data_IF_513716355452
#
_entry.id   IF_513716355452
#
_cell.length_a   1.000
_cell.length_b   1.000
_cell.length_c   1.000
_cell.angle_alpha   90.00
_cell.angle_beta   90.00
_cell.angle_gamma   90.00
#
_symmetry.space_group_name_H-M   'P 1'
#
loop_
_entity.id
_entity.type
_entity.pdbx_description
1 polymer ?
#
# COMPACT_ATOMS: atom_id res chain seq x y z
N UNK A 1 -4.60 12.64 45.55
CA UNK A 1 -5.97 12.30 45.66
C UNK A 1 -7.11 13.48 45.05
N UNK A 2 -7.38 12.77 43.93
CA UNK A 2 -8.73 12.73 43.60
C UNK A 2 -8.80 14.21 42.33
N UNK A 3 -9.19 14.34 40.86
CA UNK A 3 -10.01 14.19 40.03
C UNK A 3 -11.24 14.71 39.94
N UNK A 4 -11.64 15.00 38.48
CA UNK A 4 -13.31 14.79 38.06
C UNK A 4 -13.91 16.29 38.80
N UNK A 5 -14.38 16.77 37.13
CA UNK A 5 -15.62 16.57 36.93
C UNK A 5 -15.88 17.72 35.35
N UNK A 6 -15.26 16.81 34.36
CA UNK A 6 -17.15 16.42 33.48
C UNK A 6 -17.32 17.31 32.75
N UNK A 7 -17.38 17.41 30.91
CA UNK A 7 -17.93 16.65 29.90
C UNK A 7 -19.67 17.44 30.23
N UNK A 8 -20.18 17.81 28.76
CA UNK A 8 -21.18 17.79 28.30
C UNK A 8 -21.05 17.31 26.54
N UNK A 9 -20.85 16.25 25.92
CA UNK A 9 -22.24 15.42 25.80
C UNK A 9 -22.87 15.74 24.70
N UNK A 10 -22.53 15.16 23.55
CA UNK A 10 -23.94 14.89 22.35
C UNK A 10 -25.24 14.48 22.33
N UNK A 11 -25.94 15.15 21.84
CA UNK A 11 -27.06 14.59 21.84
C UNK A 11 -28.35 14.87 22.60
N UNK A 12 -28.76 16.39 22.42
CA UNK A 12 -30.54 16.26 22.27
C UNK A 12 -31.20 17.98 22.10
N UNK A 13 -32.84 17.50 20.97
CA UNK A 13 -33.28 18.73 20.71
C UNK A 13 -32.30 19.73 19.80
N UNK A 14 -32.83 19.62 18.30
CA UNK A 14 -34.15 19.16 18.01
C UNK A 14 -34.96 20.71 17.72
N UNK A 15 -35.29 21.35 16.81
CA UNK A 15 -36.26 22.38 16.35
C UNK A 15 -36.36 23.27 17.14
N UNK A 16 -35.35 24.66 16.81
CA UNK A 16 -35.63 25.60 16.15
C UNK A 16 -34.47 27.08 16.02
N UNK A 17 -33.68 26.90 14.70
CA UNK A 17 -33.42 28.02 13.93
C UNK A 17 -33.02 27.75 12.76
N UNK A 18 -34.43 27.67 11.99
CA UNK A 18 -34.41 27.58 10.51
C UNK A 18 -34.26 28.99 10.17
N UNK A 19 -33.80 29.63 9.94
CA UNK A 19 -32.76 30.78 9.44
C UNK A 19 -31.29 31.13 9.23
N UNK A 20 -30.98 30.91 8.05
CA UNK A 20 -29.72 31.23 7.28
C UNK A 20 -28.11 30.26 7.69
N UNK A 21 -28.43 29.22 8.04
CA UNK A 21 -27.13 28.09 7.83
C UNK A 21 -27.53 27.46 6.43
N UNK A 22 -27.09 27.93 5.59
CA UNK A 22 -26.63 26.69 4.59
C UNK A 22 -25.36 26.21 4.54
N UNK A 23 -25.79 25.00 5.21
CA UNK A 23 -24.61 23.78 5.27
C UNK A 23 -23.90 23.77 4.01
N UNK A 24 -23.04 24.16 3.79
CA UNK A 24 -22.56 24.16 2.99
C UNK A 24 -22.06 22.76 2.69
N UNK A 25 -22.95 22.59 1.24
CA UNK A 25 -22.52 21.10 0.83
C UNK A 25 -21.39 20.20 0.40
N UNK A 26 -20.52 21.73 -0.02
CA UNK A 26 -19.40 20.82 -0.30
C UNK A 26 -18.04 20.67 0.57
N UNK A 27 -18.53 20.99 2.01
CA UNK A 27 -17.42 20.83 2.86
C UNK A 27 -17.56 19.07 3.10
N UNK A 28 -18.91 18.69 3.11
CA UNK A 28 -19.08 17.39 4.05
C UNK A 28 -18.28 16.25 2.82
N UNK A 29 -18.81 17.55 1.43
CA UNK A 29 -18.27 15.97 0.16
C UNK A 29 -17.04 16.28 0.24
N UNK A 30 -16.02 17.04 0.13
CA UNK A 30 -14.24 16.81 0.23
C UNK A 30 -14.14 16.06 1.50
N UNK A 31 -14.77 15.84 2.77
CA UNK A 31 -14.81 14.80 4.03
C UNK A 31 -15.10 14.06 3.50
N UNK A 32 -16.15 13.58 2.54
CA UNK A 32 -16.52 11.89 2.23
C UNK A 32 -15.75 11.14 1.74
N UNK A 33 -15.17 12.25 0.27
CA UNK A 33 -14.62 11.74 -0.79
C UNK A 33 -13.13 11.76 -0.12
N UNK A 34 -12.29 12.03 1.02
CA UNK A 34 -11.20 12.01 1.40
C UNK A 34 -11.11 11.19 2.88
N UNK A 35 -12.41 11.11 3.45
CA UNK A 35 -12.60 10.52 4.52
C UNK A 35 -12.67 8.97 4.27
N UNK A 36 -13.55 8.29 3.11
CA UNK A 36 -14.03 7.09 2.90
C UNK A 36 -12.99 6.77 2.26
N UNK A 37 -12.18 7.03 1.21
CA UNK A 37 -10.88 6.51 1.24
C UNK A 37 -9.94 6.27 2.34
N UNK A 38 -9.04 7.42 2.88
CA UNK A 38 -8.11 6.72 3.86
C UNK A 38 -9.03 6.04 5.38
N UNK A 39 -10.57 5.87 5.40
CA UNK A 39 -11.23 4.78 6.24
C UNK A 39 -10.92 3.53 5.30
N UNK A 40 -10.86 3.20 4.07
CA UNK A 40 -10.80 2.23 3.15
C UNK A 40 -9.73 1.73 3.26
N UNK A 41 -8.39 2.39 3.54
CA UNK A 41 -7.14 1.98 3.62
C UNK A 41 -6.30 1.89 4.94
N UNK A 42 -7.05 2.62 5.88
CA UNK A 42 -6.67 2.53 7.14
C UNK A 42 -7.26 1.09 7.39
N UNK A 43 -8.81 0.70 6.72
CA UNK A 43 -9.43 -0.59 6.81
C UNK A 43 -9.32 -1.76 6.39
N UNK A 44 -8.43 -1.08 5.12
CA UNK A 44 -7.64 -2.72 4.62
C UNK A 44 -6.39 -3.04 5.32
N UNK A 45 -5.97 -1.66 5.92
CA UNK A 45 -4.66 -1.85 6.81
C UNK A 45 -5.08 -2.39 7.94
N UNK A 46 -5.82 -2.25 8.45
CA UNK A 46 -6.70 -2.66 9.65
C UNK A 46 -7.12 -3.67 9.66
N UNK A 47 -8.14 -4.54 8.50
CA UNK A 47 -8.30 -5.48 8.48
C UNK A 47 -6.81 -6.36 8.30
N UNK A 48 -6.20 -5.74 7.69
CA UNK A 48 -4.69 -6.63 8.10
C UNK A 48 -4.06 -7.14 9.34
N UNK A 49 -4.43 -6.24 10.15
CA UNK A 49 -4.49 -6.36 11.81
C UNK A 49 -5.36 -7.45 11.96
N UNK A 50 -6.55 -7.01 11.95
CA UNK A 50 -7.59 -7.88 12.60
C UNK A 50 -7.65 -9.35 11.42
N UNK A 51 -7.09 -9.33 10.24
CA UNK A 51 -7.41 -10.76 10.07
C UNK A 51 -5.70 -11.69 10.61
N UNK A 52 -4.99 -10.38 11.04
CA UNK A 52 -3.85 -11.14 11.98
C UNK A 52 -3.96 -11.48 12.92
N UNK A 53 -5.17 -10.90 13.65
CA UNK A 53 -5.07 -11.35 15.31
C UNK A 53 -6.11 -12.47 14.96
N UNK A 54 -7.51 -12.50 14.26
CA UNK A 54 -7.86 -13.59 13.31
C UNK A 54 -7.34 -14.98 13.09
N UNK A 55 -6.43 -14.90 12.22
CA UNK A 55 -5.02 -15.86 12.37
C UNK A 55 -4.21 -16.20 13.25
N UNK A 56 -3.60 -15.61 14.33
CA UNK A 56 -3.59 -15.86 15.56
C UNK A 56 -4.29 -16.69 16.26
N UNK A 57 -5.52 -16.16 16.45
CA UNK A 57 -6.62 -16.84 17.38
C UNK A 57 -6.84 -18.48 16.01
N UNK A 58 -7.24 -18.18 15.09
CA UNK A 58 -7.93 -19.55 14.59
C UNK A 58 -6.65 -20.23 14.03
N UNK A 59 -5.39 -19.86 13.45
CA UNK A 59 -4.28 -20.80 12.92
C UNK A 59 -3.34 -20.88 13.99
N UNK A 60 -3.15 -20.86 15.61
CA UNK A 60 -2.66 -21.32 16.38
C UNK A 60 -1.30 -20.58 16.19
N UNK A 61 -0.67 -20.56 14.78
CA UNK A 61 0.76 -20.12 14.67
C UNK A 61 1.18 -19.33 14.21
N UNK A 62 1.36 -18.14 13.89
CA UNK A 62 2.14 -17.48 12.61
C UNK A 62 3.52 -17.11 12.72
N UNK A 63 4.29 -18.49 12.11
CA UNK A 63 5.94 -18.46 11.80
C UNK A 63 6.56 -16.98 11.85
N UNK A 64 6.11 -15.88 11.65
CA UNK A 64 6.65 -14.71 11.53
C UNK A 64 6.49 -14.02 12.82
N UNK A 65 5.51 -14.10 13.93
CA UNK A 65 5.43 -13.49 15.01
C UNK A 65 5.80 -14.24 16.10
N UNK A 66 6.32 -15.65 15.96
CA UNK A 66 6.54 -16.47 17.20
C UNK A 66 7.67 -15.63 17.79
N UNK A 67 9.02 -15.28 17.18
CA UNK A 67 9.94 -14.73 17.85
C UNK A 67 9.79 -13.49 18.46
N UNK A 68 8.85 -12.83 18.09
CA UNK A 68 8.42 -11.46 18.83
C UNK A 68 7.41 -11.49 19.97
N UNK A 69 6.58 -12.75 19.96
CA UNK A 69 5.46 -13.15 20.72
C UNK A 69 5.87 -13.27 22.40
N UNK A 70 7.09 -13.23 23.11
CA UNK A 70 8.05 -13.64 24.16
C UNK A 70 8.66 -12.42 24.83
N UNK A 71 8.13 -11.44 24.21
CA UNK A 71 9.00 -10.08 24.34
C UNK A 71 7.80 -9.18 24.29
N UNK A 72 7.12 -8.64 25.44
CA UNK A 72 6.13 -7.36 24.97
C UNK A 72 6.58 -6.22 24.96
N UNK A 73 7.90 -5.92 25.23
CA UNK A 73 8.15 -4.89 24.55
C UNK A 73 9.01 -4.62 22.85
N UNK A 74 9.32 -6.03 22.55
CA UNK A 74 9.48 -6.11 21.27
C UNK A 74 8.59 -5.95 20.24
N UNK A 75 7.10 -6.60 21.00
CA UNK A 75 5.83 -6.36 20.67
C UNK A 75 5.35 -4.93 20.03
N UNK A 76 5.70 -4.19 21.61
CA UNK A 76 5.16 -2.93 21.26
C UNK A 76 5.49 -2.02 20.68
N UNK A 77 7.51 -2.21 20.67
CA UNK A 77 8.03 -1.46 19.06
C UNK A 77 7.33 -1.82 17.82
N UNK A 78 7.69 -2.81 17.12
CA UNK A 78 6.47 -3.18 16.35
C UNK A 78 5.07 -2.71 16.11
N UNK A 79 4.60 -2.64 17.05
CA UNK A 79 3.20 -1.51 16.82
C UNK A 79 3.35 -0.10 16.92
N UNK A 80 4.20 0.25 17.64
CA UNK A 80 4.82 1.73 17.44
C UNK A 80 5.47 2.13 15.85
N UNK A 81 5.77 1.33 15.35
CA UNK A 81 6.59 1.53 14.14
C UNK A 81 5.16 1.45 13.01
N UNK A 82 4.66 0.59 13.36
CA UNK A 82 3.47 0.11 12.48
C UNK A 82 2.47 1.55 12.34
N UNK A 83 2.40 2.39 13.89
CA UNK A 83 1.36 3.74 13.85
C UNK A 83 2.16 4.40 13.15
N UNK A 84 3.47 4.71 13.22
CA UNK A 84 4.11 5.68 12.68
C UNK A 84 4.08 5.65 11.19
N UNK A 85 4.22 4.43 10.58
CA UNK A 85 4.00 3.75 9.29
C UNK A 85 3.15 4.40 8.58
N UNK A 86 1.53 4.21 9.45
CA UNK A 86 0.39 4.00 8.88
C UNK A 86 0.32 5.87 9.11
N UNK A 87 0.38 6.45 10.10
CA UNK A 87 0.55 7.80 10.14
C UNK A 87 1.38 8.80 8.91
N UNK A 88 2.51 8.58 8.50
CA UNK A 88 3.30 8.79 7.40
C UNK A 88 2.94 8.96 6.34
N UNK A 89 2.21 7.89 6.07
CA UNK A 89 1.89 7.17 4.47
C UNK A 89 0.37 8.34 4.74
N UNK A 90 -0.50 8.78 6.16
CA UNK A 90 -1.88 9.24 6.03
C UNK A 90 -1.58 10.60 5.77
N UNK A 91 -0.33 11.35 6.02
CA UNK A 91 -0.25 13.04 6.28
C UNK A 91 -0.66 13.53 5.22
N UNK A 92 -0.55 13.65 3.66
CA UNK A 92 -1.39 14.08 2.77
C UNK A 92 -2.75 14.30 3.22
N UNK A 93 -3.63 13.45 3.55
CA UNK A 93 -5.02 13.38 3.88
C UNK A 93 -5.03 13.98 5.30
N UNK A 94 -4.24 13.85 6.09
CA UNK A 94 -4.82 14.87 7.75
C UNK A 94 -4.34 16.12 7.48
N UNK A 95 -3.51 16.86 6.47
CA UNK A 95 -3.57 17.91 6.28
C UNK A 95 -4.18 18.81 5.18
N UNK A 96 -5.17 18.13 4.76
CA UNK A 96 -6.34 18.18 4.17
C UNK A 96 -7.38 18.15 5.10
N UNK A 97 -7.96 17.17 5.47
CA UNK A 97 -8.71 17.71 6.49
C UNK A 97 -8.74 18.31 7.46
N UNK A 98 -7.13 18.47 7.89
CA UNK A 98 -6.77 19.53 8.83
C UNK A 98 -7.09 21.28 8.92
N UNK A 99 -7.26 21.74 7.31
CA UNK A 99 -7.20 22.33 6.98
C UNK A 99 -8.54 23.46 6.91
N UNK A 100 -8.83 24.53 7.12
CA UNK A 100 -9.91 25.33 6.73
C UNK A 100 -10.61 25.99 5.44
N UNK A 101 -9.24 25.48 4.43
CA UNK A 101 -9.59 26.17 3.26
C UNK A 101 -10.65 25.55 2.79
N UNK A 102 -11.29 25.64 1.97
CA UNK A 102 -12.29 25.22 0.72
C UNK A 102 -12.84 25.67 -0.54
N UNK A 103 -11.45 24.96 -1.51
CA UNK A 103 -11.30 25.57 -2.70
C UNK A 103 -12.44 24.88 -4.02
N UNK A 104 -12.79 25.77 -4.93
CA UNK A 104 -13.76 24.67 -5.71
C UNK A 104 -12.70 23.35 -6.13
N UNK A 105 -13.02 22.16 -7.04
CA UNK A 105 -12.55 21.01 -7.11
C UNK A 105 -11.90 21.80 -8.36
N UNK A 106 -10.40 21.14 -8.90
CA UNK A 106 -9.22 21.55 -9.38
C UNK A 106 -9.29 19.95 -10.32
N UNK A 107 -8.41 20.72 -11.48
CA UNK A 107 -8.08 19.05 -11.89
C UNK A 107 -7.01 18.09 -11.37
N UNK A 108 -6.57 18.60 -10.15
CA UNK A 108 -5.54 18.27 -9.24
C UNK A 108 -6.24 17.12 -8.34
N UNK A 109 -7.08 17.24 -7.78
CA UNK A 109 -8.09 16.68 -7.45
C UNK A 109 -8.86 15.55 -8.30
N UNK A 110 -9.36 15.46 -9.20
CA UNK A 110 -9.57 14.69 -10.13
C UNK A 110 -8.84 13.56 -10.56
N UNK A 111 -7.83 13.66 -10.70
CA UNK A 111 -6.41 13.13 -11.17
C UNK A 111 -5.81 12.39 -10.07
N UNK A 112 -5.56 12.59 -9.27
CA UNK A 112 -5.85 12.01 -7.85
C UNK A 112 -6.79 11.25 -6.82
N UNK A 113 -7.89 11.64 -7.65
CA UNK A 113 -9.54 10.14 -7.22
C UNK A 113 -8.96 9.24 -8.65
N UNK A 114 -8.76 9.30 -9.92
CA UNK A 114 -8.49 9.26 -10.85
C UNK A 114 -7.61 7.71 -10.09
N UNK A 115 -5.94 8.45 -9.99
CA UNK A 115 -5.45 7.61 -9.54
C UNK A 115 -5.19 6.37 -8.36
N UNK A 116 -6.17 7.36 -7.61
CA UNK A 116 -6.69 6.23 -6.05
C UNK A 116 -7.44 5.49 -6.19
N UNK A 117 -8.53 4.93 -7.01
CA UNK A 117 -9.57 4.29 -7.47
C UNK A 117 -8.72 3.26 -7.81
N UNK A 118 -8.17 3.41 -9.14
CA UNK A 118 -7.00 3.10 -10.10
C UNK A 118 -5.92 2.13 -9.02
N UNK A 119 -5.36 2.82 -8.37
CA UNK A 119 -4.43 2.13 -7.36
C UNK A 119 -5.00 0.44 -6.50
N UNK A 120 -6.30 1.46 -5.82
CA UNK A 120 -7.13 0.41 -4.87
C UNK A 120 -7.77 -0.69 -6.43
N UNK A 121 -8.54 -0.91 -7.20
CA UNK A 121 -8.71 -1.95 -7.87
C UNK A 121 -7.75 -2.52 -8.40
N UNK A 122 -6.60 -2.29 -9.02
CA UNK A 122 -5.45 -2.98 -8.81
C UNK A 122 -4.60 -4.08 -7.72
N UNK A 123 -4.72 -3.13 -6.68
CA UNK A 123 -4.81 -3.69 -5.33
C UNK A 123 -5.46 -5.61 -5.10
N UNK A 124 -6.78 -4.77 -5.04
CA UNK A 124 -7.79 -5.69 -4.83
C UNK A 124 -7.63 -6.88 -5.60
N UNK A 125 -7.76 -6.98 -6.78
CA UNK A 125 -7.49 -7.52 -7.89
C UNK A 125 -6.32 -8.87 -7.98
N UNK A 126 -5.29 -7.75 -7.11
CA UNK A 126 -3.99 -8.75 -7.26
C UNK A 126 -4.05 -9.43 -6.12
N UNK A 127 -4.78 -9.15 -5.00
CA UNK A 127 -4.75 -9.75 -3.77
C UNK A 127 -5.90 -10.97 -3.40
N UNK A 128 -6.77 -10.66 -4.62
CA UNK A 128 -7.88 -11.59 -4.88
C UNK A 128 -7.56 -12.70 -5.72
N UNK A 129 -6.52 -12.91 -7.07
CA UNK A 129 -5.61 -13.39 -7.73
C UNK A 129 -4.66 -14.25 -6.84
N UNK A 130 -3.38 -13.49 -5.63
CA UNK A 130 -3.25 -14.17 -5.04
C UNK A 130 -3.73 -15.20 -4.14
N UNK A 131 -4.64 -14.95 -3.24
CA UNK A 131 -5.32 -15.45 -2.71
C UNK A 131 -6.23 -17.15 -2.84
N UNK A 132 -6.59 -16.76 -4.28
CA UNK A 132 -6.77 -17.64 -5.12
C UNK A 132 -6.00 -18.58 -5.46
N UNK A 133 -4.50 -17.72 -6.21
CA UNK A 133 -3.77 -19.15 -5.90
C UNK A 133 -3.23 -20.01 -5.11
N UNK A 134 -3.09 -19.32 -3.73
CA UNK A 134 -2.72 -19.54 -2.50
C UNK A 134 -3.63 -21.12 -2.13
N UNK A 135 -5.12 -20.89 -2.06
CA UNK A 135 -5.94 -21.72 -2.10
C UNK A 135 -6.13 -23.14 -2.67
N UNK A 136 -5.50 -23.22 -4.48
CA UNK A 136 -5.53 -23.81 -5.14
C UNK A 136 -4.34 -24.94 -5.04
N UNK A 137 -5.11 -26.62 -5.14
CA UNK A 137 -3.97 -27.37 -4.83
C UNK A 137 -3.53 -27.95 -5.66
N UNK A 138 -3.28 -27.04 -7.07
CA UNK A 138 -2.47 -26.91 -8.30
C UNK A 138 -1.05 -25.93 -8.16
N UNK A 139 -1.48 -25.21 -7.11
CA UNK A 139 -0.42 -23.92 -6.74
C UNK A 139 0.95 -24.25 -6.16
N UNK A 140 0.80 -25.73 -5.38
CA UNK A 140 2.39 -26.16 -4.99
C UNK A 140 3.05 -26.53 -5.45
N UNK A 141 4.27 -25.64 -4.93
CA UNK A 141 5.63 -25.68 -5.84
C UNK A 141 5.73 -24.63 -7.14
N UNK A 142 4.84 -24.05 -7.83
CA UNK A 142 4.63 -22.81 -8.33
C UNK A 142 4.92 -21.30 -7.57
N UNK A 143 5.21 -20.28 -8.46
CA UNK A 143 4.92 -19.09 -8.41
C UNK A 143 3.82 -18.84 -8.56
N UNK A 144 2.82 -17.23 -8.40
CA UNK A 144 1.68 -16.71 -8.62
C UNK A 144 2.01 -16.13 -10.16
N UNK A 145 1.33 -16.61 -11.28
CA UNK A 145 1.12 -16.10 -12.44
C UNK A 145 0.15 -15.64 -13.40
N UNK A 146 -0.91 -15.73 -12.39
CA UNK A 146 -2.48 -15.79 -13.05
C UNK A 146 -2.69 -14.17 -12.56
N UNK A 147 -3.96 -14.30 -13.50
CA UNK A 147 -4.37 -12.29 -13.50
C UNK A 147 -3.76 -11.17 -13.44
N UNK A 148 -3.53 -10.44 -12.42
CA UNK A 148 -2.77 -9.11 -12.51
C UNK A 148 -1.09 -9.97 -12.64
N UNK A 149 -0.76 -10.61 -11.76
CA UNK A 149 0.31 -11.43 -11.45
C UNK A 149 0.97 -12.26 -12.61
N UNK A 150 0.40 -12.22 -13.91
CA UNK A 150 0.99 -12.16 -15.43
C UNK A 150 1.59 -10.93 -16.06
N UNK A 151 1.12 -9.85 -15.45
CA UNK A 151 1.82 -8.54 -15.90
C UNK A 151 2.79 -7.70 -15.63
N UNK A 152 2.68 -8.33 -14.20
CA UNK A 152 3.71 -8.11 -12.94
C UNK A 152 3.77 -9.17 -11.86
N UNK A 153 5.27 -9.09 -11.69
CA UNK A 153 5.38 -9.58 -10.06
C UNK A 153 5.02 -9.11 -8.83
N UNK A 154 4.94 -7.93 -8.59
CA UNK A 154 4.36 -7.26 -7.64
C UNK A 154 3.16 -6.17 -7.76
N UNK A 155 1.89 -6.21 -8.62
CA UNK A 155 1.30 -5.63 -8.92
C UNK A 155 0.19 -4.67 -7.91
N UNK A 156 0.19 -5.80 -6.48
CA UNK A 156 -0.45 -5.11 -4.90
C UNK A 156 0.16 -3.99 -4.94
N UNK A 157 1.64 -3.84 -4.68
CA UNK A 157 2.43 -3.19 -4.45
C UNK A 157 2.59 -1.58 -5.41
N UNK A 158 2.34 -1.80 -7.04
CA UNK A 158 2.16 -1.29 -7.81
C UNK A 158 0.66 -0.49 -7.29
N UNK A 159 -0.51 -0.64 -6.92
CA UNK A 159 -1.58 -0.58 -6.23
C UNK A 159 -1.28 0.41 -4.98
N UNK A 160 -0.31 -0.19 -4.24
CA UNK A 160 -0.18 0.57 -2.97
C UNK A 160 0.39 2.34 -3.27
N UNK A 161 1.47 2.01 -4.08
CA UNK A 161 2.19 3.46 -4.57
C UNK A 161 1.31 4.43 -5.33
N UNK A 162 0.17 3.59 -6.58
CA UNK A 162 -0.29 4.36 -7.21
C UNK A 162 -1.45 5.46 -6.32
N UNK A 163 -2.11 4.42 -5.29
CA UNK A 163 -2.72 5.20 -4.56
C UNK A 163 -2.53 6.35 -3.65
N UNK A 164 -1.27 6.13 -3.12
CA UNK A 164 -0.63 6.95 -2.15
C UNK A 164 0.04 8.17 -3.25
N UNK A 165 0.01 8.03 -4.25
CA UNK A 165 0.35 9.18 -5.12
C UNK A 165 -0.76 10.20 -5.75
N UNK A 166 -2.08 9.25 -5.53
CA UNK A 166 -3.23 9.60 -6.05
C UNK A 166 -3.66 10.88 -4.75
N UNK A 167 -3.25 9.84 -3.40
CA UNK A 167 -3.91 11.30 -2.28
C UNK A 167 -2.94 12.41 -2.60
N UNK A 168 -1.38 12.28 -2.34
CA UNK A 168 -1.06 13.52 -2.62
C UNK A 168 -1.11 14.53 -3.59
N UNK A 169 -1.30 13.79 -4.76
CA UNK A 169 -1.57 15.27 -5.94
C UNK A 169 -3.00 15.70 -5.50
N UNK A 170 -4.02 15.16 -4.99
CA UNK A 170 -5.00 15.23 -4.74
C UNK A 170 -5.01 16.27 -3.87
N UNK A 171 -4.46 16.29 -2.66
CA UNK A 171 -4.01 17.29 -1.92
C UNK A 171 -3.41 18.54 -2.53
N UNK A 172 -2.66 18.32 -3.27
CA UNK A 172 -1.98 19.81 -3.85
C UNK A 172 -2.28 21.23 -4.13
N UNK A 173 -4.00 21.38 -3.99
CA UNK A 173 -4.55 22.30 -3.97
C UNK A 173 -4.94 22.60 -2.42
N UNK A 174 -4.20 22.26 -1.49
CA UNK A 174 -4.29 22.87 -0.35
C UNK A 174 -2.89 22.99 0.08
N UNK A 175 -1.91 22.36 -0.43
CA UNK A 175 -0.41 22.29 0.87
C UNK A 175 -0.19 23.67 0.15
N UNK A 176 0.41 24.48 1.07
CA UNK A 176 1.35 25.76 0.95
C UNK A 176 2.89 25.40 1.93
N UNK A 177 3.62 26.19 1.50
CA UNK A 177 4.50 26.44 2.83
C UNK A 177 5.33 25.49 3.65
N UNK A 178 5.03 25.27 4.65
CA UNK A 178 5.49 23.80 5.36
C UNK A 178 4.93 22.63 5.52
N UNK A 179 3.71 22.31 4.75
CA UNK A 179 2.73 21.48 4.42
C UNK A 179 3.23 20.31 3.59
N UNK A 180 4.27 20.96 2.42
CA UNK A 180 4.71 19.71 1.45
C UNK A 180 5.76 19.14 2.28
N UNK A 181 6.14 19.03 3.71
CA UNK A 181 6.24 17.76 4.27
C UNK A 181 5.51 16.20 3.94
N UNK A 182 4.00 16.61 3.37
CA UNK A 182 3.10 15.81 3.42
C UNK A 182 3.73 14.60 2.29
N UNK A 183 4.57 15.06 1.28
CA UNK A 183 5.41 14.18 0.80
C UNK A 183 6.34 13.30 0.88
N UNK A 184 6.72 13.35 2.04
CA UNK A 184 7.13 12.37 3.06
C UNK A 184 6.51 10.90 3.16
N UNK A 185 5.29 11.02 3.25
CA UNK A 185 4.27 9.98 3.13
C UNK A 185 4.33 8.68 1.66
N UNK A 186 4.03 9.44 0.63
CA UNK A 186 4.46 8.64 -0.52
C UNK A 186 5.76 8.02 -0.81
N UNK A 187 6.46 9.16 -0.87
CA UNK A 187 8.39 9.02 -1.13
C UNK A 187 8.70 7.75 -0.20
N UNK A 188 8.12 7.75 1.45
CA UNK A 188 8.30 6.79 2.10
C UNK A 188 8.33 6.21 2.04
N UNK A 189 6.85 5.07 1.66
CA UNK A 189 6.11 4.10 0.97
C UNK A 189 6.66 3.57 0.33
N UNK A 190 7.15 4.43 -1.26
CA UNK A 190 7.59 3.88 -2.38
C UNK A 190 8.90 3.14 -2.44
N UNK A 191 9.98 4.47 -0.60
CA UNK A 191 11.40 3.55 -0.70
C UNK A 191 11.18 2.18 0.08
N UNK A 192 10.35 2.05 0.94
CA UNK A 192 10.18 1.06 1.62
C UNK A 192 10.24 -0.10 0.98
N UNK A 193 8.62 0.08 -0.53
CA UNK A 193 8.22 -1.21 -0.89
C UNK A 193 9.57 -1.45 -1.95
N UNK A 194 10.00 -0.51 -2.63
CA UNK A 194 11.02 -1.38 -3.77
C UNK A 194 12.59 -1.55 -2.96
N UNK A 195 12.85 -1.04 -1.53
CA UNK A 195 13.84 -1.57 -0.92
C UNK A 195 14.45 -1.96 0.02
N UNK A 196 13.42 -2.17 0.98
CA UNK A 196 13.39 -2.07 2.73
C UNK A 196 12.71 -3.72 2.82
N UNK A 197 11.22 -3.46 2.43
CA UNK A 197 10.37 -4.61 3.11
C UNK A 197 9.70 -5.47 2.01
N UNK A 198 9.53 -4.94 0.84
CA UNK A 198 8.59 -4.91 -0.08
C UNK A 198 9.53 -5.76 -0.72
N UNK A 199 9.73 -5.55 -2.39
CA UNK A 199 10.14 -6.48 -3.48
C UNK A 199 11.70 -6.95 -3.21
N UNK A 200 12.42 -6.07 -2.50
CA UNK A 200 14.10 -6.86 -2.18
C UNK A 200 14.00 -8.39 -1.40
N UNK A 201 13.03 -8.40 -0.61
CA UNK A 201 12.76 -9.52 0.09
C UNK A 201 11.89 -10.88 -0.36
N UNK A 202 11.14 -10.24 -1.32
CA UNK A 202 9.98 -11.11 -1.69
C UNK A 202 10.64 -12.02 -3.37
N UNK A 203 11.71 -10.87 -3.72
CA UNK A 203 12.07 -11.36 -5.23
C UNK A 203 13.25 -12.32 -4.10
N UNK A 204 14.04 -12.20 -3.68
CA UNK A 204 15.21 -13.07 -2.75
C UNK A 204 14.59 -14.38 -2.48
N UNK A 205 13.50 -14.59 -1.85
CA UNK A 205 12.86 -15.82 -1.02
C UNK A 205 12.39 -15.93 -2.42
N UNK A 206 11.41 -15.54 -3.51
CA UNK A 206 11.32 -16.43 -4.69
C UNK A 206 12.75 -16.91 -5.46
N UNK A 207 13.91 -15.65 -5.75
CA UNK A 207 14.81 -16.77 -6.27
C UNK A 207 15.29 -18.02 -5.45
N UNK A 208 15.55 -17.90 -3.85
CA UNK A 208 15.87 -19.45 -3.13
C UNK A 208 14.90 -20.49 -3.51
N UNK A 209 13.61 -19.99 -3.38
CA UNK A 209 12.91 -21.37 -3.73
C UNK A 209 12.91 -21.65 -5.53
N UNK A 210 13.12 -21.18 -6.33
CA UNK A 210 12.84 -21.31 -7.35
C UNK A 210 13.52 -20.96 -8.98
N UNK A 211 15.02 -20.56 -8.31
CA UNK A 211 16.28 -19.99 -8.78
C UNK A 211 17.21 -20.62 -9.67
N UNK A 212 17.03 -22.23 -9.30
CA UNK A 212 17.59 -23.66 -10.24
C UNK A 212 16.42 -23.84 -10.70
N UNK A 213 15.05 -23.91 -11.29
CA UNK A 213 13.99 -23.51 -12.35
C UNK A 213 14.35 -22.62 -13.97
N UNK A 214 14.51 -23.36 -14.85
CA UNK A 214 14.78 -22.23 -15.82
C UNK A 214 13.30 -21.90 -16.23
N UNK A 215 12.55 -22.01 -15.85
CA UNK A 215 11.07 -21.37 -16.36
C UNK A 215 10.87 -20.54 -15.60
N UNK A 216 11.52 -20.65 -14.20
CA UNK A 216 11.40 -19.46 -13.20
C UNK A 216 12.32 -18.13 -13.67
N UNK A 217 13.02 -18.70 -14.44
CA UNK A 217 14.38 -17.94 -14.86
C UNK A 217 13.60 -17.08 -15.93
N UNK A 218 12.95 -17.19 -16.97
CA UNK A 218 12.39 -16.97 -17.98
C UNK A 218 10.92 -16.33 -17.51
N UNK A 219 10.13 -16.77 -16.35
CA UNK A 219 9.37 -16.14 -16.23
C UNK A 219 9.86 -14.50 -15.63
N UNK A 220 10.78 -14.54 -14.92
CA UNK A 220 11.36 -12.92 -14.15
C UNK A 220 12.05 -12.32 -15.32
N UNK A 221 12.42 -12.74 -16.74
CA UNK A 221 13.03 -11.98 -17.57
C UNK A 221 11.88 -11.54 -18.13
N UNK A 222 10.42 -12.22 -18.77
CA UNK A 222 9.40 -11.60 -18.99
C UNK A 222 8.43 -10.85 -18.20
N UNK A 223 8.56 -10.65 -17.17
CA UNK A 223 7.21 -10.16 -16.35
C UNK A 223 7.95 -9.36 -15.51
N UNK A 224 7.19 -7.79 -15.61
CA UNK A 224 7.98 -6.45 -15.16
C UNK A 224 7.90 -6.46 -13.31
N UNK A 225 8.93 -6.38 -12.75
CA UNK A 225 9.09 -5.92 -11.31
C UNK A 225 7.53 -5.26 -10.23
N UNK A 226 7.19 -4.09 -11.13
CA UNK A 226 6.59 -3.54 -10.85
C UNK A 226 5.44 -3.14 -11.35
N UNK A 227 5.36 -2.67 -12.42
CA UNK A 227 4.56 -1.71 -13.48
C UNK A 227 4.02 -2.98 -14.15
N UNK A 228 2.70 -3.35 -14.30
CA UNK A 228 2.12 -4.17 -15.17
C UNK A 228 1.97 -4.19 -16.32
N UNK A 229 2.79 -4.65 -16.91
CA UNK A 229 3.50 -4.48 -18.41
C UNK A 229 2.67 -6.08 -19.35
N UNK A 230 2.10 -5.69 -20.64
CA UNK A 230 2.31 -7.50 -21.33
C UNK A 230 3.53 -8.14 -21.46
N UNK A 231 3.79 -9.18 -21.58
CA UNK A 231 4.97 -10.20 -21.11
C UNK A 231 5.59 -9.95 -22.53
N UNK A 232 5.29 -9.94 -23.93
CA UNK A 232 6.12 -9.81 -25.11
C UNK A 232 6.47 -8.63 -25.02
N UNK A 233 6.00 -7.15 -24.91
CA UNK A 233 6.52 -6.08 -24.53
C UNK A 233 7.83 -5.85 -23.70
N UNK A 234 7.72 -6.22 -22.52
CA UNK A 234 8.82 -6.29 -21.14
C UNK A 234 9.36 -7.48 -21.43
N UNK A 235 9.78 -8.09 -22.46
CA UNK A 235 10.53 -9.61 -22.97
C UNK A 235 11.75 -8.30 -23.57
N UNK A 236 11.12 -7.93 -24.45
CA UNK A 236 11.97 -7.03 -25.32
C UNK A 236 12.75 -5.95 -25.24
N UNK A 237 12.21 -5.48 -23.94
CA UNK A 237 12.97 -3.99 -23.97
C UNK A 237 14.67 -4.00 -23.34
N UNK A 238 15.54 -3.35 -23.25
CA UNK A 238 16.59 -4.02 -23.32
C UNK A 238 16.84 -3.03 -22.04
N UNK A 239 17.88 -3.86 -21.26
CA UNK A 239 17.77 -4.05 -19.52
C UNK A 239 17.92 -2.37 -18.81
N UNK A 240 18.82 -1.48 -19.49
CA UNK A 240 18.87 -0.42 -19.00
C UNK A 240 17.58 0.54 -18.70
N UNK A 241 16.69 0.00 -19.62
CA UNK A 241 15.64 0.98 -19.84
C UNK A 241 14.51 0.59 -18.88
N UNK A 242 14.43 -0.92 -18.74
CA UNK A 242 13.77 -2.21 -17.47
C UNK A 242 14.06 -1.45 -15.78
N UNK A 243 15.30 -1.41 -16.00
CA UNK A 243 16.44 -0.60 -14.44
C UNK A 243 15.43 1.19 -14.14
N UNK A 244 15.60 2.14 -15.24
CA UNK A 244 15.40 3.50 -15.30
C UNK A 244 13.90 2.87 -14.92
N UNK A 245 13.14 2.96 -16.13
CA UNK A 245 11.87 3.53 -16.62
C UNK A 245 10.88 2.51 -15.61
N UNK A 246 10.95 1.19 -15.35
CA UNK A 246 10.46 0.12 -14.86
C UNK A 246 10.60 -0.39 -13.47
N UNK A 247 11.69 0.22 -13.18
CA UNK A 247 12.15 -0.85 -11.36
C UNK A 247 12.67 -1.78 -11.49
N UNK A 248 13.37 -2.31 -12.57
CA UNK A 248 14.19 -3.55 -12.55
C UNK A 248 15.60 -3.59 -11.84
N UNK A 249 15.89 -3.07 -10.58
CA UNK A 249 16.90 -2.98 -10.08
C UNK A 249 17.71 -3.71 -10.01
N UNK A 250 19.20 -3.57 -10.88
CA UNK A 250 20.08 -5.16 -10.13
C UNK A 250 20.03 -5.84 -8.93
N UNK A 251 19.60 -4.93 -7.63
CA UNK A 251 19.30 -5.92 -6.28
C UNK A 251 18.45 -7.31 -6.43
N UNK A 252 17.28 -6.91 -7.51
CA UNK A 252 16.37 -7.96 -7.26
C UNK A 252 16.94 -9.44 -7.70
N UNK A 253 18.02 -9.39 -8.64
CA UNK A 253 18.83 -10.46 -9.24
C UNK A 253 19.68 -10.73 -8.56
N UNK A 254 20.12 -10.19 -7.62
CA UNK A 254 21.43 -10.75 -6.97
C UNK A 254 21.78 -12.07 -6.54
N UNK A 255 20.55 -12.82 -5.86
CA UNK A 255 20.84 -13.88 -5.96
C UNK A 255 21.09 -14.97 -6.93
N UNK A 256 20.20 -14.90 -8.11
CA UNK A 256 20.51 -15.40 -9.44
C UNK A 256 21.59 -15.55 -9.99
N UNK A 257 22.66 -14.19 -9.96
CA UNK A 257 23.44 -13.84 -10.45
C UNK A 257 24.89 -14.41 -9.41
N UNK A 258 24.60 -14.42 -8.15
CA UNK A 258 25.67 -15.32 -6.90
C UNK A 258 25.48 -16.56 -7.60
N UNK A 259 24.29 -17.53 -7.63
CA UNK A 259 24.49 -18.88 -8.17
C UNK A 259 24.85 -19.14 -9.21
N UNK A 260 24.80 -18.15 -10.19
CA UNK A 260 25.45 -18.37 -11.10
C UNK A 260 26.81 -18.69 -11.86
N UNK A 261 27.29 -17.69 -10.89
CA UNK A 261 28.75 -17.74 -11.09
C UNK A 261 29.79 -18.56 -10.03
N UNK A 262 29.14 -19.78 -9.27
CA UNK A 262 29.13 -20.52 -8.61
C UNK A 262 28.97 -22.34 -9.41
N UNK A 263 28.42 -22.25 -10.54
CA UNK A 263 28.24 -23.42 -11.13
C UNK A 263 29.02 -23.29 -13.02
N UNK A 264 29.62 -22.29 -13.18
CA UNK A 264 30.93 -22.47 -14.12
C UNK A 264 32.10 -21.50 -13.15
#
# INVERSE_FOLDING_TARGET
MLLLTTKCSISSLYLTDCGSCSICPYSVQLMLFVTVPLMCNIFSKLCFCDTMVIRILRWGEDKRYDRMRHNVGNLAVFFIFQGLWVWTVTLPVTVVNASDKDPSIQAEDIIGWIMWFLGTIVEILADKDKFSFKNSPESKGKWCEIGLWKYSRHPNYFGDILLTWGYFVASLPIIEGAEWLVLIGPVFLTLLLLFVSGLTILEKSGDKKFGNVEAYRVYKKRTSALIPLPRSIYGNLPYWFKAVFLFEFPIYNRYLNRNRTKLG
#
